data_IF_806157627386
#
_entry.id   IF_806157627386
#
_cell.length_a   1.000
_cell.length_b   1.000
_cell.length_c   1.000
_cell.angle_alpha   90.00
_cell.angle_beta   90.00
_cell.angle_gamma   90.00
#
_symmetry.space_group_name_H-M   'P 1'
#
loop_
_entity.id
_entity.type
_entity.pdbx_description
1 polymer ?
#
# COMPACT_ATOMS: atom_id res chain seq x y z
N UNK A 1 13.83 -3.83 15.06
CA UNK A 1 13.29 -5.05 14.57
C UNK A 1 12.25 -4.84 13.91
N UNK A 2 12.34 -4.75 12.39
CA UNK A 2 10.66 -4.40 11.71
C UNK A 2 10.51 -6.14 11.71
N UNK A 3 9.45 -6.24 12.46
CA UNK A 3 8.38 -7.34 12.65
C UNK A 3 7.60 -7.50 10.97
N UNK A 4 8.54 -8.47 10.07
CA UNK A 4 8.57 -9.05 9.15
C UNK A 4 6.74 -9.41 9.49
N UNK A 5 5.50 -8.78 9.10
CA UNK A 5 4.26 -9.65 9.16
C UNK A 5 3.89 -9.80 7.85
N UNK A 6 3.67 -11.48 7.87
CA UNK A 6 3.70 -11.73 6.31
C UNK A 6 2.23 -11.58 5.89
N UNK A 7 1.43 -10.78 6.92
CA UNK A 7 -0.33 -10.35 6.34
C UNK A 7 -0.21 -8.79 6.30
N UNK A 8 1.47 -7.80 6.09
CA UNK A 8 1.04 -7.06 5.64
C UNK A 8 0.72 -6.49 4.21
N UNK A 9 -0.57 -5.13 4.19
CA UNK A 9 -0.87 -4.84 3.02
C UNK A 9 -0.13 -4.84 1.71
N UNK A 10 1.49 -3.94 2.42
CA UNK A 10 2.33 -4.03 1.35
C UNK A 10 3.01 -4.98 0.49
N UNK A 11 3.21 -6.23 0.98
CA UNK A 11 3.25 -7.52 0.84
C UNK A 11 2.50 -8.16 0.20
N UNK A 12 1.32 -8.52 0.05
CA UNK A 12 0.11 -8.50 -0.41
C UNK A 12 0.15 -7.62 -1.68
N UNK A 13 0.03 -6.71 -1.55
CA UNK A 13 0.15 -5.51 -2.99
C UNK A 13 1.16 -5.82 -4.08
N UNK A 14 2.66 -6.30 -3.24
CA UNK A 14 3.85 -6.66 -4.35
C UNK A 14 3.35 -8.04 -5.05
N UNK A 15 2.61 -8.97 -4.22
CA UNK A 15 2.46 -10.44 -5.14
C UNK A 15 1.43 -10.16 -6.05
N UNK A 16 0.41 -9.21 -5.47
CA UNK A 16 -0.59 -8.75 -6.74
C UNK A 16 -0.28 -8.33 -7.96
N UNK A 17 0.99 -7.36 -7.85
CA UNK A 17 1.70 -6.52 -9.13
C UNK A 17 2.13 -7.73 -9.58
N UNK A 18 3.11 -8.59 -8.94
CA UNK A 18 4.30 -9.55 -10.08
C UNK A 18 3.01 -10.70 -10.29
N UNK A 19 2.19 -11.07 -9.85
CA UNK A 19 1.03 -12.00 -10.87
C UNK A 19 0.00 -11.72 -11.54
N UNK A 20 -0.02 -10.36 -11.63
CA UNK A 20 -0.90 -9.32 -12.82
C UNK A 20 -1.60 -9.16 -12.33
N UNK A 21 -2.39 -9.38 -11.09
CA UNK A 21 -3.97 -9.29 -10.28
C UNK A 21 -3.59 -7.61 -10.00
N UNK A 22 -3.07 -6.83 -10.63
CA UNK A 22 -2.65 -4.78 -9.43
C UNK A 22 -4.11 -4.79 -10.06
N UNK A 23 -4.97 -5.10 -11.06
CA UNK A 23 -6.27 -4.78 -10.87
C UNK A 23 -7.24 -4.35 -9.39
N UNK A 24 -6.80 -5.31 -9.26
CA UNK A 24 -7.67 -5.88 -7.33
C UNK A 24 -6.75 -4.65 -6.49
N UNK A 25 -5.67 -4.58 -6.73
CA UNK A 25 -4.36 -3.18 -5.75
C UNK A 25 -5.24 -2.57 -5.03
N UNK A 26 -6.34 -1.55 -5.67
CA UNK A 26 -7.11 -0.32 -5.94
C UNK A 26 -8.17 -1.14 -4.61
N UNK A 27 -9.24 -2.07 -5.26
CA UNK A 27 -10.09 -2.51 -3.90
C UNK A 27 -9.35 -2.63 -2.83
N UNK A 28 -8.03 -3.38 -2.83
CA UNK A 28 -7.77 -4.20 -1.59
C UNK A 28 -6.99 -2.73 -0.59
N UNK A 29 -6.70 -1.64 -1.43
CA UNK A 29 -6.00 -0.87 -0.19
C UNK A 29 -7.99 0.09 -0.18
N UNK A 30 -8.67 0.06 -0.67
CA UNK A 30 -9.99 0.69 -0.37
C UNK A 30 -10.43 -0.23 1.10
N UNK A 31 -10.53 -1.58 0.82
CA UNK A 31 -10.93 -1.98 1.98
C UNK A 31 -9.88 -2.04 3.55
N UNK A 32 -8.63 -1.85 2.91
CA UNK A 32 -7.98 -1.80 3.94
C UNK A 32 -7.83 -0.42 5.20
N UNK A 33 -8.00 0.41 4.36
CA UNK A 33 -8.84 2.28 4.90
C UNK A 33 -10.17 1.97 5.81
N UNK A 34 -10.90 0.82 4.82
CA UNK A 34 -12.41 0.75 5.95
C UNK A 34 -11.97 0.21 7.06
N UNK A 35 -11.03 -0.74 7.18
CA UNK A 35 -10.82 -1.62 8.63
C UNK A 35 -9.71 -0.76 9.48
N UNK A 36 -9.32 0.57 9.05
CA UNK A 36 -8.96 1.49 9.85
C UNK A 36 -9.82 2.66 9.75
N UNK A 37 -11.14 2.62 9.38
CA UNK A 37 -12.08 3.21 10.02
C UNK A 37 -12.18 4.62 9.13
N UNK A 38 -11.59 4.83 7.70
CA UNK A 38 -10.88 5.98 6.77
C UNK A 38 -12.28 5.13 5.87
N UNK A 39 -12.70 6.77 4.95
CA UNK A 39 -13.79 6.64 3.99
C UNK A 39 -12.80 6.62 2.66
N UNK A 40 -12.76 5.45 2.07
CA UNK A 40 -11.77 5.28 0.98
C UNK A 40 -12.42 6.57 -0.28
N UNK A 41 -12.78 7.07 -0.37
CA UNK A 41 -13.49 8.11 -1.36
C UNK A 41 -12.52 10.02 -0.70
N UNK A 42 -12.47 9.37 0.20
CA UNK A 42 -11.75 10.59 0.80
C UNK A 42 -10.19 11.01 0.23
N UNK A 43 -9.58 9.81 -0.25
CA UNK A 43 -8.15 9.35 -0.80
C UNK A 43 -8.26 9.28 -1.87
N UNK A 44 -7.00 9.73 -2.91
CA UNK A 44 -6.53 8.90 -3.95
C UNK A 44 -5.65 8.40 -3.74
N UNK A 45 -5.89 7.06 -4.30
CA UNK A 45 -4.55 5.97 -3.83
C UNK A 45 -3.95 5.57 -5.52
N UNK A 46 -2.19 5.99 -4.53
CA UNK A 46 -1.25 5.84 -6.20
C UNK A 46 -0.48 4.85 -6.10
N UNK A 47 0.01 4.01 -6.56
CA UNK A 47 0.75 3.00 -6.45
C UNK A 47 1.92 3.39 -7.09
N UNK A 48 3.71 2.94 -6.37
CA UNK A 48 4.63 2.89 -6.97
C UNK A 48 5.43 2.33 -7.18
N UNK A 49 5.57 1.87 -8.55
CA UNK A 49 6.75 0.71 -8.50
C UNK A 49 8.31 1.21 -8.24
N UNK A 50 9.11 0.15 -7.49
CA UNK A 50 10.52 0.36 -7.03
C UNK A 50 10.52 -0.91 -6.97
N UNK A 51 12.44 -0.65 -7.34
CA UNK A 51 12.61 -1.89 -7.72
C UNK A 51 13.35 -2.22 -6.26
N UNK A 52 13.50 -3.46 -5.88
CA UNK A 52 13.35 -3.85 -4.16
C UNK A 52 14.68 -3.57 -3.93
N UNK A 53 15.12 -3.77 -2.83
CA UNK A 53 16.76 -3.21 -2.63
C UNK A 53 16.94 -4.94 -2.14
N UNK A 54 18.79 -4.45 -3.02
CA UNK A 54 19.03 -5.62 -3.03
C UNK A 54 19.47 -7.02 -1.37
N UNK A 55 19.38 -7.85 -1.77
CA UNK A 55 19.38 -9.12 -0.65
C UNK A 55 17.74 -9.19 -0.22
N UNK A 56 16.73 -8.76 -0.99
CA UNK A 56 15.48 -8.79 -1.09
C UNK A 56 14.94 -10.46 -1.82
N UNK A 57 14.42 -11.64 -1.07
CA UNK A 57 13.45 -12.41 -2.13
C UNK A 57 12.19 -11.60 -2.94
N UNK A 58 12.22 -10.35 -3.26
CA UNK A 58 11.09 -9.82 -4.25
C UNK A 58 12.00 -9.53 -5.53
N UNK A 59 11.46 -9.10 -6.63
CA UNK A 59 11.84 -8.27 -7.82
C UNK A 59 11.39 -7.21 -7.91
N UNK A 60 10.53 -6.94 -7.08
CA UNK A 60 9.95 -5.27 -7.14
C UNK A 60 9.22 -5.06 -5.34
N UNK A 61 9.17 -3.87 -5.12
CA UNK A 61 8.19 -3.35 -3.88
C UNK A 61 7.30 -2.48 -4.70
N UNK A 62 5.99 -2.47 -4.14
CA UNK A 62 5.16 -1.35 -4.18
C UNK A 62 4.46 -1.21 -2.95
N UNK A 63 4.97 0.36 -3.55
CA UNK A 63 4.44 1.92 -2.71
C UNK A 63 3.23 2.19 -2.78
N UNK A 64 2.69 2.47 -1.87
CA UNK A 64 1.39 3.38 -1.75
C UNK A 64 1.26 4.60 -1.42
N UNK A 65 1.19 5.61 -1.75
CA UNK A 65 0.80 6.85 -1.50
C UNK A 65 -0.83 7.05 -2.13
N UNK A 66 -0.96 7.63 -0.40
CA UNK A 66 -2.28 8.22 -0.29
C UNK A 66 -2.35 10.13 -0.21
N UNK A 67 -2.97 10.36 -0.88
CA UNK A 67 -3.57 11.29 -1.08
C UNK A 67 -4.53 11.92 -0.62
N UNK A 68 -5.36 13.07 0.39
CA UNK A 68 -6.55 13.32 0.45
C UNK A 68 -7.23 14.14 -0.58
N UNK A 69 -8.65 14.09 -1.30
CA UNK A 69 -8.76 14.72 -2.38
C UNK A 69 -9.20 16.37 -1.62
N UNK A 70 -9.71 16.60 -0.62
CA UNK A 70 -9.43 17.67 0.45
C UNK A 70 -8.45 18.50 0.05
N UNK A 71 -7.35 18.44 0.28
CA UNK A 71 -5.83 18.59 -0.34
C UNK A 71 -5.45 18.82 1.31
N UNK A 72 -6.08 18.16 2.28
CA UNK A 72 -5.04 18.42 3.31
C UNK A 72 -4.34 16.93 3.20
N UNK A 73 -3.14 17.34 4.06
CA UNK A 73 -2.17 16.16 4.58
C UNK A 73 -2.37 14.89 4.87
N UNK A 74 -2.05 13.79 4.01
CA UNK A 74 -2.54 12.58 4.80
C UNK A 74 -2.19 12.36 6.07
N UNK A 75 -2.47 11.83 7.18
CA UNK A 75 -1.91 11.33 7.88
C UNK A 75 -0.78 10.59 8.14
N UNK A 76 0.13 11.37 8.80
CA UNK A 76 1.96 9.77 8.88
C UNK A 76 1.70 8.66 9.31
N UNK A 77 1.03 8.18 10.50
CA UNK A 77 0.68 7.33 10.83
C UNK A 77 -0.30 5.50 9.72
N UNK A 78 -0.81 6.45 8.54
CA UNK A 78 -1.35 5.99 7.82
C UNK A 78 -1.12 5.97 6.43
N UNK A 79 -0.10 7.06 6.37
CA UNK A 79 1.14 6.42 5.17
C UNK A 79 2.14 5.49 5.65
N UNK A 80 2.46 5.34 6.76
CA UNK A 80 3.61 4.54 7.29
C UNK A 80 2.77 3.37 7.24
N UNK A 81 1.98 2.80 8.31
CA UNK A 81 1.32 1.66 8.30
C UNK A 81 0.69 1.18 6.70
N UNK A 82 0.27 1.86 5.98
CA UNK A 82 0.09 0.92 4.31
C UNK A 82 1.34 0.37 4.15
N UNK A 83 2.45 0.97 4.14
CA UNK A 83 3.82 0.57 3.70
C UNK A 83 4.85 -0.07 4.99
N UNK A 84 3.97 -0.68 5.59
CA UNK A 84 4.64 -2.12 6.75
C UNK A 84 4.82 -2.95 6.24
#
# INVERSE_FOLDING_TARGET
MARFNPYSIQLQLTRMFQDGQSFFALTKVQDWLKEKQQDPNDYEILFHQHMAPPGSDWVMKIEVELKRRDGQPVDEWLQKEVNT
#
